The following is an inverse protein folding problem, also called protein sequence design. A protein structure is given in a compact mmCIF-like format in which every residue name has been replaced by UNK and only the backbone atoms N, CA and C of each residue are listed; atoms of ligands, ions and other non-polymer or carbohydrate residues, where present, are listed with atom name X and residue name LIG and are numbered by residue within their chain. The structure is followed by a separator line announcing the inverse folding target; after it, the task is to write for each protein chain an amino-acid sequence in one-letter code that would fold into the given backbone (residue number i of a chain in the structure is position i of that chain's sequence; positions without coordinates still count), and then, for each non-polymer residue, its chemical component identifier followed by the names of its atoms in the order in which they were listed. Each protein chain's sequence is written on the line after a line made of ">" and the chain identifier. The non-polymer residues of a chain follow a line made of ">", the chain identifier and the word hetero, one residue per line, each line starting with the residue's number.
data_IF_916214510668
#
_entry.id   IF_916214510668
#
_cell.length_a   1.000
_cell.length_b   1.000
_cell.length_c   1.000
_cell.angle_alpha   90.00
_cell.angle_beta   90.00
_cell.angle_gamma   90.00
#
_symmetry.space_group_name_H-M   'P 1'
#
loop_
_entity.id
_entity.type
_entity.pdbx_description
1 polymer ?
#
# COMPACT_ATOMS: atom_id res chain seq x y z
N UNK A 1 -6.42 9.40 -6.85
CA UNK A 1 -5.67 8.91 -5.46
C UNK A 1 -4.05 8.99 -5.25
N UNK A 2 -3.70 9.30 -3.98
CA UNK A 2 -2.61 9.27 -3.61
C UNK A 2 -1.66 7.86 -3.42
N UNK A 3 -0.78 7.79 -3.90
CA UNK A 3 -0.29 6.55 -3.72
C UNK A 3 0.07 6.03 -1.95
N UNK A 4 -0.32 4.67 -2.02
CA UNK A 4 0.06 4.32 -0.58
C UNK A 4 1.26 4.30 0.14
N UNK A 5 2.58 4.70 -0.53
CA UNK A 5 3.47 5.27 0.48
C UNK A 5 3.72 6.66 0.72
N UNK A 6 2.46 7.64 0.00
CA UNK A 6 2.14 8.87 0.31
C UNK A 6 1.55 8.64 1.59
N UNK A 7 1.02 7.78 1.15
CA UNK A 7 -0.02 7.62 2.93
C UNK A 7 0.20 7.02 4.02
N UNK A 8 1.22 6.44 3.90
CA UNK A 8 1.57 5.87 4.71
C UNK A 8 3.01 6.18 5.40
N UNK A 9 3.41 7.35 4.86
CA UNK A 9 4.92 8.71 5.09
C UNK A 9 5.87 7.42 5.05
N UNK A 10 5.73 6.34 3.64
CA UNK A 10 7.05 5.60 3.70
C UNK A 10 7.59 6.05 1.97
N UNK A 11 7.28 7.04 1.57
CA UNK A 11 7.77 7.79 0.32
C UNK A 11 9.29 7.76 0.02
N UNK A 12 10.01 8.26 1.18
CA UNK A 12 11.24 8.87 1.21
C UNK A 12 12.19 7.88 0.23
N UNK A 13 12.99 8.17 -0.73
CA UNK A 13 14.01 7.05 -0.89
C UNK A 13 13.05 6.42 -1.91
N UNK A 14 12.01 6.33 -2.25
CA UNK A 14 11.21 5.49 -3.55
C UNK A 14 11.13 5.99 -4.63
N UNK A 15 11.73 5.89 -5.76
CA UNK A 15 11.52 7.19 -6.93
C UNK A 15 10.08 7.07 -7.58
N UNK A 16 9.77 8.28 -8.56
CA UNK A 16 8.66 7.90 -8.98
C UNK A 16 8.16 6.64 -9.70
N UNK A 17 9.11 6.26 -10.41
CA UNK A 17 8.93 4.84 -11.35
C UNK A 17 10.08 4.12 -10.98
N UNK A 18 10.55 2.40 -11.10
CA UNK A 18 11.13 1.89 -10.71
C UNK A 18 11.79 1.45 -12.27
N UNK A 19 13.17 1.90 -12.67
CA UNK A 19 13.49 1.82 -14.00
C UNK A 19 14.43 -0.13 -13.98
N UNK A 20 14.70 -0.41 -15.02
CA UNK A 20 15.34 -1.81 -14.59
C UNK A 20 16.45 -1.53 -14.02
N UNK A 21 17.42 -0.54 -14.60
CA UNK A 21 18.59 -0.32 -14.11
C UNK A 21 18.79 0.25 -12.47
N UNK A 22 17.48 0.56 -11.96
CA UNK A 22 17.21 0.56 -10.37
C UNK A 22 16.87 -0.54 -9.97
N UNK A 23 16.37 -1.89 -10.54
CA UNK A 23 16.12 -3.04 -10.43
C UNK A 23 17.27 -3.38 -9.44
N UNK A 24 18.68 -3.15 -10.04
CA UNK A 24 20.23 -3.69 -9.88
C UNK A 24 20.89 -3.02 -8.41
N UNK A 25 20.08 -1.62 -8.28
CA UNK A 25 20.50 -0.94 -7.16
C UNK A 25 20.18 -1.50 -6.03
N UNK A 26 21.26 -2.29 -4.85
CA UNK A 26 20.91 -2.77 -3.60
C UNK A 26 20.76 -1.54 -2.77
N UNK A 27 20.69 -0.35 -2.85
CA UNK A 27 20.16 0.81 -1.99
C UNK A 27 18.96 1.04 -2.17
N UNK A 28 18.18 1.05 -3.31
CA UNK A 28 16.69 0.70 -4.15
C UNK A 28 16.47 -0.33 -3.55
N UNK A 29 17.12 -1.42 -3.57
CA UNK A 29 16.28 -3.04 -3.27
C UNK A 29 15.71 -2.89 -1.83
N UNK A 30 17.50 -2.37 -0.79
CA UNK A 30 16.80 -1.97 0.58
C UNK A 30 15.28 -1.25 0.95
N UNK A 31 15.14 0.07 0.64
CA UNK A 31 14.38 0.89 0.46
C UNK A 31 13.03 0.33 0.01
N UNK A 32 12.84 -0.35 -1.19
CA UNK A 32 11.66 -0.96 -1.65
C UNK A 32 10.86 -2.13 -0.66
N UNK A 33 12.38 -2.75 -0.38
CA UNK A 33 11.97 -3.75 0.87
C UNK A 33 11.26 -3.56 1.90
N UNK A 34 11.72 -2.47 2.72
CA UNK A 34 11.44 -1.92 3.49
C UNK A 34 10.03 -1.34 3.41
N UNK A 35 9.64 -0.82 2.32
CA UNK A 35 8.29 -0.02 2.14
C UNK A 35 7.26 -0.93 1.99
N UNK A 36 7.37 -2.21 1.56
CA UNK A 36 6.88 -3.40 0.99
C UNK A 36 6.38 -4.15 2.09
N UNK A 37 7.16 -4.76 3.04
CA UNK A 37 7.67 -5.69 3.63
C UNK A 37 7.48 -5.48 5.55
N UNK A 38 8.23 -3.95 5.39
CA UNK A 38 8.60 -3.84 6.63
C UNK A 38 7.29 -2.83 7.55
N UNK A 39 6.43 -2.25 6.45
CA UNK A 39 5.74 -1.32 6.88
C UNK A 39 4.20 -1.86 7.27
N UNK A 40 3.57 -1.75 7.94
CA UNK A 40 2.00 -2.47 7.92
C UNK A 40 1.00 -1.50 8.73
N UNK A 41 -0.08 -1.82 7.94
CA UNK A 41 -1.28 -1.06 8.13
C UNK A 41 -2.28 -1.80 9.25
N UNK A 42 -2.21 -1.02 10.16
CA UNK A 42 -2.83 -1.91 12.02
C UNK A 42 -4.27 -1.50 12.22
N UNK A 43 -4.54 0.07 11.54
CA UNK A 43 -6.08 0.30 11.54
C UNK A 43 -6.05 1.23 10.68
N UNK A 44 -7.19 0.76 9.67
CA UNK A 44 -7.35 1.92 8.79
C UNK A 44 -8.64 1.09 7.22
N UNK A 45 -8.51 1.60 6.26
CA UNK A 45 -9.51 0.70 5.10
C UNK A 45 -8.91 1.33 4.13
N UNK A 46 -8.74 0.17 3.34
CA UNK A 46 -8.86 0.16 1.70
C UNK A 46 -10.40 0.61 1.16
N UNK A 47 -9.87 1.33 -0.01
CA UNK A 47 -10.96 1.95 -0.31
C UNK A 47 -11.01 1.65 -2.25
N UNK A 48 -11.90 1.26 -2.69
CA UNK A 48 -11.90 1.22 -3.67
C UNK A 48 -12.67 2.59 -5.02
N UNK A 49 -11.03 2.31 -6.17
CA UNK A 49 -11.67 3.67 -6.15
C UNK A 49 -12.50 4.17 -7.45
N UNK A 50 -13.32 2.70 -7.66
CA UNK A 50 -14.61 2.65 -8.58
C UNK A 50 -15.59 3.32 -8.22
N UNK A 51 -16.18 2.39 -6.50
CA UNK A 51 -17.49 2.56 -6.25
C UNK A 51 -17.04 3.24 -4.77
N UNK A 52 -16.17 3.83 -4.42
CA UNK A 52 -16.15 4.35 -3.21
C UNK A 52 -16.17 3.36 -2.07
N UNK A 53 -16.24 2.21 -1.80
CA UNK A 53 -16.35 1.30 -1.20
C UNK A 53 -15.28 1.30 -0.08
N UNK A 54 -15.44 1.32 0.78
CA UNK A 54 -14.17 0.94 1.96
C UNK A 54 -14.31 -0.37 2.86
N UNK A 55 -13.17 -1.24 2.76
CA UNK A 55 -12.87 -1.94 3.31
C UNK A 55 -11.96 -2.25 4.67
N UNK A 56 -12.40 -2.12 6.07
CA UNK A 56 -12.03 -2.16 7.03
C UNK A 56 -10.69 -2.32 7.34
N UNK A 57 -9.58 -1.94 7.62
CA UNK A 57 -8.31 -3.22 8.46
C UNK A 57 -8.70 -2.72 9.79
N UNK A 58 -8.35 -3.82 10.73
CA UNK A 58 -8.12 -4.17 11.92
C UNK A 58 -7.18 -4.73 12.40
N UNK A 59 -6.55 -4.53 13.61
CA UNK A 59 -5.11 -5.67 13.98
C UNK A 59 -4.43 -5.84 12.55
N UNK A 60 -4.27 -5.37 11.44
CA UNK A 60 -3.25 -5.80 10.79
C UNK A 60 -4.02 -6.71 9.53
N UNK A 61 -5.38 -7.10 9.88
CA UNK A 61 -6.37 -8.15 9.07
C UNK A 61 -7.72 -7.23 8.30
N UNK A 62 -7.10 -7.26 7.01
CA UNK A 62 -8.48 -6.29 5.90
C UNK A 62 -9.72 -7.12 5.95
N UNK A 63 -10.58 -6.86 5.91
CA UNK A 63 -11.97 -7.27 6.08
C UNK A 63 -12.63 -7.03 4.87
N UNK A 64 -12.91 -7.39 3.71
CA UNK A 64 -12.95 -7.97 2.43
C UNK A 64 -14.32 -8.30 2.13
N UNK A 65 -14.90 -8.93 3.23
CA UNK A 65 -16.61 -9.27 2.78
C UNK A 65 -17.36 -8.41 2.63
N UNK A 66 -17.91 -8.65 1.56
CA UNK A 66 -19.54 -8.04 1.18
C UNK A 66 -20.81 -8.47 2.04
N UNK A 67 -21.87 -7.73 2.20
CA UNK A 67 -23.26 -8.04 2.71
C UNK A 67 -23.81 -8.46 1.06
N UNK A 68 -25.02 -8.95 1.39
CA UNK A 68 -25.75 -9.29 0.70
C UNK A 68 -26.28 -8.32 0.11
N UNK A 69 -26.43 -6.74 0.66
CA UNK A 69 -27.24 -5.58 -0.44
C UNK A 69 -26.21 -5.02 -0.55
N UNK A 70 -24.91 -5.22 -0.88
CA UNK A 70 -23.76 -4.87 -1.61
C UNK A 70 -23.11 -5.34 -2.87
N UNK A 71 -24.07 -6.81 -3.49
CA UNK A 71 -23.98 -7.49 -4.52
C UNK A 71 -24.33 -6.66 -5.59
#
# INVERSE_FOLDING_TARGET
>A
MKPTSTQMGCREGLPEEATEAALEDEQFQKTFHHALLEVELEEGSLVCPETGRKFPVAKGIPNMLLNEDEC
#
